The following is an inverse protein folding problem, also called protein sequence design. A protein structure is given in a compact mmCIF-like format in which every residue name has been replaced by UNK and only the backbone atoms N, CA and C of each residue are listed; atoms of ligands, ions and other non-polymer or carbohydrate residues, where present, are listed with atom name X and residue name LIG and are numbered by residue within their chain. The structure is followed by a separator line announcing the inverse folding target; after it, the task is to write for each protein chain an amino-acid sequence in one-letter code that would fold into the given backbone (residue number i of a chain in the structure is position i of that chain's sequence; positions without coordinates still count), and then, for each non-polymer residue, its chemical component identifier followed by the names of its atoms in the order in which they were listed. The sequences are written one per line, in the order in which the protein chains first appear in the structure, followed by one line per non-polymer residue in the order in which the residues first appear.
data_IF_400822981837
#
_entry.id   IF_400822981837
#
_cell.length_a   1.000
_cell.length_b   1.000
_cell.length_c   1.000
_cell.angle_alpha   90.00
_cell.angle_beta   90.00
_cell.angle_gamma   90.00
#
_symmetry.space_group_name_H-M   'P 1'
#
loop_
_entity.id
_entity.type
_entity.pdbx_description
1 polymer ?
#
# COMPACT_ATOMS: atom_id res chain seq x y z
N UNK A 1 -19.32 3.38 27.67
CA UNK A 1 -19.36 4.92 26.43
C UNK A 1 -17.98 4.27 25.49
N UNK A 2 -18.32 4.03 24.48
CA UNK A 2 -17.19 3.99 23.41
C UNK A 2 -16.63 4.56 23.46
N UNK A 3 -15.10 4.61 23.44
CA UNK A 3 -14.17 5.75 23.06
C UNK A 3 -13.79 6.44 21.59
N UNK A 4 -14.37 7.41 21.94
CA UNK A 4 -14.57 8.57 20.34
C UNK A 4 -13.92 8.46 19.51
N UNK A 5 -14.03 7.17 18.40
CA UNK A 5 -13.93 7.02 17.25
C UNK A 5 -13.03 5.76 17.42
N UNK A 6 -12.89 4.73 17.84
CA UNK A 6 -13.11 3.09 17.65
C UNK A 6 -14.52 2.57 18.73
N UNK A 7 -14.33 1.46 17.91
CA UNK A 7 -15.05 0.58 18.51
C UNK A 7 -14.65 -0.63 19.71
N UNK A 8 -14.57 -0.83 20.68
CA UNK A 8 -14.24 -2.23 21.48
C UNK A 8 -13.65 -3.54 20.77
N UNK A 9 -12.91 -3.77 20.99
CA UNK A 9 -12.03 -5.03 20.51
C UNK A 9 -12.54 -6.38 20.86
N UNK A 10 -13.51 -6.84 20.20
CA UNK A 10 -13.95 -8.70 20.49
C UNK A 10 -13.08 -9.36 20.80
N UNK A 11 -12.13 -9.48 19.74
CA UNK A 11 -11.27 -10.56 19.59
C UNK A 11 -10.42 -10.51 21.51
N UNK A 12 -10.23 -12.37 21.87
CA UNK A 12 -9.72 -12.51 22.89
C UNK A 12 -8.07 -12.51 22.16
N UNK A 13 -7.13 -11.63 23.06
CA UNK A 13 -5.82 -11.73 22.55
C UNK A 13 -5.19 -13.19 22.38
N UNK A 14 -4.01 -13.24 21.79
CA UNK A 14 -3.35 -14.48 21.50
C UNK A 14 -3.06 -15.71 22.44
N UNK A 15 -3.56 -16.80 22.21
CA UNK A 15 -3.58 -18.26 23.03
C UNK A 15 -3.29 -19.18 21.98
N UNK A 16 -2.52 -20.38 22.48
CA UNK A 16 -2.25 -21.61 21.44
C UNK A 16 -4.05 -22.35 21.01
N UNK A 17 -4.87 -22.09 21.98
CA UNK A 17 -6.20 -22.76 21.37
C UNK A 17 -7.16 -21.75 20.97
N UNK A 18 -7.03 -20.48 21.16
CA UNK A 18 -7.68 -19.22 20.42
C UNK A 18 -7.05 -18.70 19.00
N UNK A 19 -5.68 -19.26 18.57
CA UNK A 19 -5.11 -18.65 17.72
C UNK A 19 -4.86 -20.49 16.66
N UNK A 20 -5.67 -21.32 17.06
CA UNK A 20 -5.11 -22.91 16.15
C UNK A 20 -5.82 -22.48 14.73
N UNK A 21 -7.08 -22.03 14.87
CA UNK A 21 -7.80 -21.88 13.51
C UNK A 21 -7.46 -20.73 13.00
N UNK A 22 -6.73 -19.81 12.84
CA UNK A 22 -6.13 -18.48 12.07
C UNK A 22 -4.88 -19.00 11.94
N UNK A 23 -3.64 -19.04 12.43
CA UNK A 23 -2.22 -19.36 12.46
C UNK A 23 -2.52 -20.80 12.24
N UNK A 24 -1.02 -21.25 11.62
CA UNK A 24 -0.62 -22.41 11.11
C UNK A 24 0.27 -23.34 12.37
N UNK A 25 0.31 -24.12 12.41
CA UNK A 25 1.62 -24.98 13.52
C UNK A 25 3.04 -24.47 13.66
N UNK A 26 3.29 -24.14 12.55
CA UNK A 26 5.06 -23.38 12.52
C UNK A 26 4.62 -22.41 13.07
N UNK A 27 3.53 -21.45 12.83
CA UNK A 27 3.43 -19.90 13.68
C UNK A 27 4.23 -18.83 12.43
N UNK A 28 4.19 -19.29 11.04
CA UNK A 28 4.85 -18.70 10.22
C UNK A 28 4.28 -18.17 9.31
N UNK A 29 2.70 -18.30 9.04
CA UNK A 29 1.52 -18.47 8.17
C UNK A 29 0.64 -18.46 8.72
N UNK A 30 -0.83 -18.69 8.27
CA UNK A 30 -2.15 -18.65 8.44
C UNK A 30 -2.76 -19.97 8.47
N UNK A 31 -3.21 -20.32 8.73
CA UNK A 31 -3.98 -21.91 8.91
C UNK A 31 -4.73 -22.05 7.58
N UNK A 32 -5.15 -23.40 7.28
CA UNK A 32 -5.84 -23.84 6.12
C UNK A 32 -7.37 -23.06 6.27
N UNK A 33 -7.88 -23.38 7.05
CA UNK A 33 -9.15 -22.68 7.44
C UNK A 33 -9.24 -21.42 7.46
N UNK A 34 -8.23 -20.33 7.87
CA UNK A 34 -8.37 -18.90 7.44
C UNK A 34 -7.95 -18.85 6.14
N UNK A 35 -7.28 -19.56 5.06
CA UNK A 35 -7.36 -19.15 3.65
C UNK A 35 -8.01 -19.76 3.29
N UNK A 36 -9.08 -20.65 3.21
CA UNK A 36 -10.12 -20.82 3.01
C UNK A 36 -11.24 -20.07 2.69
N UNK A 37 -11.52 -19.08 4.44
CA UNK A 37 -12.28 -18.11 4.64
C UNK A 37 -11.66 -16.54 3.73
N UNK A 38 -10.53 -16.59 4.08
CA UNK A 38 -10.04 -15.35 2.96
C UNK A 38 -10.47 -15.19 1.01
N UNK A 39 -10.38 -16.63 1.22
CA UNK A 39 -10.24 -16.64 -0.45
C UNK A 39 -11.73 -16.66 -0.78
N UNK A 40 -12.57 -17.10 0.01
CA UNK A 40 -14.22 -16.90 -0.42
C UNK A 40 -14.68 -15.47 0.02
N UNK A 41 -13.94 -14.89 1.20
CA UNK A 41 -13.88 -13.34 0.68
C UNK A 41 -13.65 -12.49 -0.49
N UNK A 42 -12.58 -12.79 -0.79
CA UNK A 42 -12.02 -12.65 -2.06
C UNK A 42 -12.77 -12.46 -3.26
N UNK A 43 -13.48 -14.06 -3.34
CA UNK A 43 -14.23 -14.38 -4.49
C UNK A 43 -15.32 -13.28 -4.62
N UNK A 44 -15.90 -13.33 -3.21
CA UNK A 44 -17.39 -12.67 -3.28
C UNK A 44 -16.97 -10.93 -3.55
N UNK A 45 -16.30 -11.01 -2.95
CA UNK A 45 -15.82 -9.24 -2.97
C UNK A 45 -15.53 -8.69 -4.37
N UNK A 46 -14.26 -9.29 -5.21
CA UNK A 46 -14.22 -9.34 -6.25
C UNK A 46 -15.52 -9.19 -7.23
N UNK A 47 -16.77 -10.48 -7.36
CA UNK A 47 -17.79 -10.52 -7.87
C UNK A 47 -18.58 -8.88 -7.50
N UNK A 48 -18.17 -8.74 -6.47
CA UNK A 48 -19.15 -7.56 -6.05
C UNK A 48 -18.66 -6.26 -6.96
N UNK A 49 -17.06 -6.09 -6.78
CA UNK A 49 -16.57 -5.08 -7.36
C UNK A 49 -16.92 -4.87 -9.13
N UNK A 50 -16.98 -6.03 -9.48
CA UNK A 50 -16.88 -6.20 -11.56
C UNK A 50 -18.51 -6.13 -11.54
N UNK A 51 -19.44 -6.43 -10.78
CA UNK A 51 -20.97 -6.32 -11.52
C UNK A 51 -21.60 -5.17 -10.87
N UNK A 52 -21.06 -4.05 -9.31
CA UNK A 52 -22.02 -3.57 -8.80
C UNK A 52 -21.17 -2.12 -8.85
N UNK A 53 -19.66 -1.98 -8.66
CA UNK A 53 -18.95 -1.28 -8.13
C UNK A 53 -18.58 -0.46 -9.72
N UNK A 54 -18.46 -0.48 -11.27
CA UNK A 54 -17.82 -0.54 -11.90
C UNK A 54 -17.82 0.84 -12.13
N UNK A 55 -18.49 1.85 -12.13
CA UNK A 55 -18.60 3.38 -12.26
C UNK A 55 -17.78 3.81 -10.98
N UNK A 56 -17.62 3.47 -9.77
CA UNK A 56 -16.69 3.79 -8.72
C UNK A 56 -15.57 3.37 -8.95
N UNK A 57 -15.36 2.20 -9.32
CA UNK A 57 -13.61 1.85 -9.92
C UNK A 57 -13.19 2.62 -10.97
N UNK A 58 -13.56 3.27 -12.09
CA UNK A 58 -13.35 3.61 -13.32
C UNK A 58 -13.55 5.31 -12.81
N UNK A 59 -13.63 5.69 -11.89
CA UNK A 59 -13.78 7.15 -11.12
C UNK A 59 -12.61 7.97 -11.70
N UNK A 60 -11.20 7.55 -11.54
CA UNK A 60 -10.84 8.43 -12.37
C UNK A 60 -9.35 7.19 -12.07
N UNK A 61 -8.03 7.32 -12.86
CA UNK A 61 -6.88 6.60 -13.38
C UNK A 61 -5.83 6.10 -12.12
N UNK A 62 -6.00 6.59 -10.83
CA UNK A 62 -5.18 6.67 -10.20
C UNK A 62 -4.76 5.75 -8.89
N UNK A 63 -3.72 5.36 -8.53
CA UNK A 63 -3.43 3.99 -7.54
C UNK A 63 -4.21 4.13 -6.42
N UNK A 64 -4.32 5.43 -5.79
CA UNK A 64 -5.08 5.51 -4.59
C UNK A 64 -6.74 5.31 -4.64
N UNK A 65 -7.12 6.59 -5.53
CA UNK A 65 -8.75 5.76 -5.53
C UNK A 65 -9.58 5.65 -7.17
N UNK A 66 -8.65 5.18 -7.71
CA UNK A 66 -8.93 4.99 -9.18
C UNK A 66 -9.23 3.13 -9.50
N UNK A 67 -8.94 3.08 -10.96
CA UNK A 67 -8.70 1.80 -11.26
C UNK A 67 -7.16 1.25 -11.51
N UNK A 68 -6.15 1.97 -11.20
CA UNK A 68 -4.87 1.56 -11.23
C UNK A 68 -5.15 0.81 -9.51
N UNK A 69 -5.60 1.25 -8.72
CA UNK A 69 -5.52 0.70 -7.18
C UNK A 69 -5.67 -1.20 -7.67
N UNK A 70 -6.94 -1.04 -8.25
CA UNK A 70 -7.10 -3.01 -8.08
C UNK A 70 -6.11 -3.30 -9.56
N UNK A 71 -4.99 -2.19 -10.55
CA UNK A 71 -4.57 -3.03 -11.30
C UNK A 71 -3.26 -3.48 -10.43
N UNK A 72 -2.84 -2.69 -9.38
CA UNK A 72 -1.74 -3.13 -8.57
C UNK A 72 -2.23 -4.05 -7.33
N UNK A 73 -3.47 -4.41 -7.25
CA UNK A 73 -3.58 -5.77 -6.55
C UNK A 73 -3.69 -7.02 -7.25
N UNK A 74 -4.20 -7.27 -9.03
CA UNK A 74 -4.00 -7.77 -9.92
C UNK A 74 -2.46 -8.31 -9.81
N UNK A 75 -1.83 -6.99 -10.06
CA UNK A 75 -0.29 -7.33 -10.25
C UNK A 75 0.68 -8.07 -8.79
N UNK A 76 -0.19 -7.80 -7.63
CA UNK A 76 0.36 -8.21 -6.46
C UNK A 76 -0.19 -10.16 -6.57
N UNK A 77 -1.38 -10.56 -6.30
CA UNK A 77 -1.77 -11.51 -6.66
C UNK A 77 -1.06 -12.58 -7.91
N UNK A 78 -0.13 -11.74 -8.89
CA UNK A 78 0.74 -13.05 -10.11
C UNK A 78 2.39 -12.91 -9.53
N UNK A 79 2.28 -12.27 -8.21
CA UNK A 79 3.55 -12.40 -7.26
C UNK A 79 4.46 -14.07 -6.66
N UNK A 80 2.86 -14.37 -6.60
CA UNK A 80 3.34 -16.10 -6.05
C UNK A 80 3.75 -16.36 -7.04
N UNK A 81 4.06 -16.61 -8.21
CA UNK A 81 5.15 -17.17 -9.29
C UNK A 81 4.85 -18.56 -10.16
N UNK A 82 2.55 -18.59 -9.51
CA UNK A 82 2.53 -19.96 -10.16
C UNK A 82 1.28 -19.85 -11.53
N UNK A 83 0.85 -20.83 -11.84
CA UNK A 83 0.40 -20.88 -12.99
C UNK A 83 -0.76 -19.54 -13.01
N UNK A 84 -1.66 -19.43 -12.29
CA UNK A 84 -2.37 -18.04 -12.48
C UNK A 84 -1.57 -16.63 -12.29
N UNK A 85 -0.30 -16.68 -12.39
CA UNK A 85 0.80 -15.33 -12.74
C UNK A 85 0.50 -14.71 -14.16
N UNK A 86 0.17 -15.20 -15.38
CA UNK A 86 -0.02 -14.78 -16.22
C UNK A 86 -1.29 -14.19 -16.46
N UNK A 87 -2.47 -14.77 -15.67
CA UNK A 87 -4.07 -14.46 -15.68
C UNK A 87 -4.18 -13.55 -15.14
N UNK A 88 -2.90 -12.96 -13.97
CA UNK A 88 -3.30 -11.67 -13.36
C UNK A 88 -2.87 -10.90 -13.62
N UNK A 89 -1.94 -10.86 -14.33
CA UNK A 89 -1.35 -9.98 -14.80
C UNK A 89 -2.00 -9.06 -15.95
N UNK A 90 -2.47 -9.92 -16.94
CA UNK A 90 -3.84 -9.41 -18.14
C UNK A 90 -4.58 -9.29 -17.62
N UNK A 91 -5.31 -9.57 -16.16
CA UNK A 91 -6.65 -8.94 -15.70
C UNK A 91 -6.01 -7.25 -15.10
N UNK A 92 -4.73 -7.16 -14.66
CA UNK A 92 -4.45 -6.26 -13.70
C UNK A 92 -4.41 -4.97 -15.47
N UNK A 93 -4.18 -5.41 -16.65
CA UNK A 93 -4.53 -5.17 -17.74
C UNK A 93 -5.58 -3.97 -17.89
N UNK A 94 -6.33 -4.34 -17.64
CA UNK A 94 -8.13 -4.11 -17.80
C UNK A 94 -8.41 -2.67 -17.03
N UNK A 95 -7.69 -2.78 -15.87
CA UNK A 95 -7.75 -1.76 -15.02
C UNK A 95 -6.86 -0.47 -14.88
N UNK A 96 -5.81 -0.69 -16.42
CA UNK A 96 -5.11 0.43 -16.90
C UNK A 96 -5.41 1.55 -17.65
N UNK A 97 -5.41 2.61 -17.80
CA UNK A 97 -5.83 3.76 -18.46
C UNK A 97 -4.50 4.20 -18.66
N UNK A 98 -3.47 3.88 -19.32
CA UNK A 98 -2.65 4.97 -19.91
C UNK A 98 -2.50 5.62 -21.53
N UNK A 99 -3.53 5.80 -21.70
CA UNK A 99 -3.79 6.67 -22.71
C UNK A 99 -4.41 7.85 -22.75
N UNK A 100 -5.16 7.83 -21.80
CA UNK A 100 -5.94 9.45 -20.62
C UNK A 100 -5.13 9.83 -19.45
N UNK A 101 -3.53 9.74 -19.62
CA UNK A 101 -3.26 9.73 -18.39
C UNK A 101 -3.30 11.89 -18.27
N UNK A 102 -2.99 12.53 -17.50
CA UNK A 102 -3.10 13.95 -17.20
C UNK A 102 -2.45 14.75 -17.53
N UNK A 103 -0.88 14.10 -16.91
CA UNK A 103 -0.03 15.16 -16.93
C UNK A 103 -0.08 15.86 -16.09
N UNK A 104 -0.50 16.00 -14.95
CA UNK A 104 -0.87 16.80 -13.77
C UNK A 104 0.23 16.54 -12.55
N UNK A 105 0.26 14.88 -12.02
CA UNK A 105 0.59 15.15 -10.49
C UNK A 105 1.43 13.78 -10.97
N UNK A 106 2.40 13.74 -10.47
CA UNK A 106 4.02 13.18 -10.32
C UNK A 106 4.10 11.68 -9.81
N UNK A 107 3.70 11.58 -8.60
CA UNK A 107 3.18 10.86 -7.84
C UNK A 107 2.80 8.97 -8.13
N UNK A 108 3.60 8.12 -7.65
CA UNK A 108 2.49 6.80 -7.32
C UNK A 108 1.10 6.56 -7.56
N UNK A 109 1.04 7.40 -5.82
CA UNK A 109 -0.48 7.27 -5.66
C UNK A 109 -1.38 8.42 -5.83
N UNK A 110 -1.51 9.45 -6.13
CA UNK A 110 -1.98 9.95 -7.30
C UNK A 110 -1.69 10.66 -8.35
N UNK A 111 -1.02 10.43 -9.36
CA UNK A 111 -0.63 10.98 -10.05
C UNK A 111 -0.23 9.57 -11.26
N UNK A 112 0.02 10.38 -12.45
CA UNK A 112 0.58 9.63 -13.78
C UNK A 112 1.75 8.50 -13.19
N UNK A 113 2.52 8.47 -12.32
CA UNK A 113 3.40 7.52 -12.14
C UNK A 113 3.13 6.65 -11.83
N UNK A 114 2.11 5.97 -11.22
CA UNK A 114 1.37 5.14 -10.48
C UNK A 114 0.90 4.18 -11.77
N UNK A 115 0.24 4.22 -12.64
CA UNK A 115 -0.13 3.41 -13.57
C UNK A 115 0.90 3.22 -14.54
N UNK A 116 1.88 3.99 -15.14
CA UNK A 116 3.19 4.25 -15.78
C UNK A 116 4.27 2.98 -14.91
N UNK A 117 4.29 2.85 -14.13
CA UNK A 117 5.06 2.05 -13.35
C UNK A 117 4.71 0.74 -13.06
N UNK A 118 3.33 -0.02 -12.94
CA UNK A 118 2.65 -0.85 -12.96
C UNK A 118 3.03 -1.54 -14.47
N UNK A 119 2.19 -0.52 -15.03
CA UNK A 119 2.38 -0.97 -16.76
C UNK A 119 3.55 -0.97 -17.54
N UNK A 120 4.92 -0.75 -16.80
CA UNK A 120 6.08 -0.86 -17.16
C UNK A 120 6.73 -2.23 -16.74
N UNK A 121 5.67 -2.77 -15.65
CA UNK A 121 6.22 -3.64 -14.65
C UNK A 121 5.85 -4.89 -15.46
N UNK A 122 4.37 -4.96 -16.01
CA UNK A 122 3.36 -5.69 -16.29
C UNK A 122 4.08 -6.34 -17.94
N UNK A 123 4.18 -5.34 -18.73
CA UNK A 123 4.85 -4.70 -20.11
C UNK A 123 6.39 -6.22 -20.08
N UNK A 124 6.98 -5.38 -19.13
CA UNK A 124 8.15 -6.38 -19.17
C UNK A 124 7.89 -8.10 -18.82
N UNK A 125 6.62 -8.55 -17.91
CA UNK A 125 6.83 -9.98 -17.15
C UNK A 125 5.97 -10.73 -18.36
N UNK A 126 5.25 -10.08 -18.93
CA UNK A 126 4.29 -10.66 -20.06
C UNK A 126 4.96 -10.86 -21.64
N UNK A 127 6.04 -10.18 -21.91
CA UNK A 127 7.22 -10.21 -22.94
C UNK A 127 6.78 -9.96 -24.19
N UNK A 128 7.17 -9.79 -25.18
CA UNK A 128 7.25 -8.98 -26.68
C UNK A 128 6.42 -10.35 -27.04
N UNK A 129 5.84 -11.67 -26.62
CA UNK A 129 5.11 -12.72 -27.90
C UNK A 129 3.72 -12.46 -27.31
N UNK A 130 3.41 -11.31 -26.89
CA UNK A 130 1.84 -10.83 -26.23
C UNK A 130 1.27 -10.35 -26.96
N UNK A 131 -0.33 -11.44 -27.75
CA UNK A 131 -1.29 -11.00 -28.59
C UNK A 131 -1.65 -9.49 -28.44
N UNK A 132 -1.71 -8.83 -27.65
CA UNK A 132 -2.29 -7.92 -27.43
C UNK A 132 -1.75 -6.26 -27.66
N UNK A 133 -2.01 -5.90 -28.90
CA UNK A 133 -1.26 -4.53 -29.53
C UNK A 133 -1.55 -3.53 -28.39
N UNK A 134 -2.32 -3.63 -27.33
CA UNK A 134 -3.23 -2.61 -26.23
C UNK A 134 -2.00 -2.22 -25.46
N UNK A 135 -1.08 -2.68 -25.18
CA UNK A 135 0.02 -2.14 -24.30
C UNK A 135 1.22 -1.87 -25.19
N UNK A 136 1.79 -0.97 -24.95
CA UNK A 136 3.14 -0.45 -25.23
C UNK A 136 4.31 -1.47 -24.63
N UNK A 137 5.31 -1.35 -25.06
CA UNK A 137 6.64 -1.95 -24.71
C UNK A 137 6.98 -0.97 -23.66
N UNK A 138 7.60 -2.04 -22.95
CA UNK A 138 7.70 -1.39 -21.19
C UNK A 138 9.44 -0.35 -21.32
N UNK A 139 9.90 -0.39 -22.34
CA UNK A 139 10.96 1.02 -22.80
C UNK A 139 10.30 2.11 -23.25
N UNK A 140 9.26 2.20 -23.60
CA UNK A 140 8.31 3.40 -23.87
C UNK A 140 7.80 3.94 -22.99
N UNK A 141 6.90 2.94 -21.95
CA UNK A 141 6.52 3.04 -20.62
C UNK A 141 7.76 3.40 -19.75
N UNK A 142 8.60 3.28 -19.67
CA UNK A 142 9.50 3.33 -18.52
C UNK A 142 9.99 5.24 -19.32
N UNK A 143 10.19 5.07 -20.62
CA UNK A 143 10.53 6.59 -20.97
C UNK A 143 9.35 7.96 -20.66
N UNK A 144 8.57 7.20 -20.54
CA UNK A 144 6.80 7.86 -20.38
C UNK A 144 7.05 8.27 -18.88
N UNK A 145 7.35 7.59 -18.03
CA UNK A 145 7.12 7.50 -16.64
C UNK A 145 8.96 8.41 -16.14
N UNK A 146 9.98 8.36 -17.20
CA UNK A 146 10.90 8.94 -16.63
C UNK A 146 10.60 10.53 -16.92
N UNK A 147 10.29 10.86 -17.88
CA UNK A 147 9.15 12.25 -18.46
C UNK A 147 8.73 13.04 -17.84
N UNK A 148 7.98 11.97 -16.74
CA UNK A 148 7.68 13.19 -15.44
C UNK A 148 8.51 13.56 -14.92
N UNK A 149 9.37 14.07 -14.71
CA UNK A 149 10.72 14.42 -14.47
C UNK A 149 10.51 16.04 -14.66
N UNK A 150 9.69 16.39 -15.21
CA UNK A 150 9.28 17.81 -16.01
C UNK A 150 8.70 18.39 -14.57
N UNK A 151 7.51 17.65 -14.26
CA UNK A 151 7.07 17.92 -13.07
C UNK A 151 7.56 18.14 -11.65
N UNK A 152 8.98 17.83 -11.59
CA UNK A 152 9.73 18.04 -10.28
C UNK A 152 9.54 19.01 -9.65
N UNK A 153 9.75 20.20 -10.43
CA UNK A 153 9.85 22.05 -9.85
C UNK A 153 8.78 22.31 -9.14
N UNK A 154 7.33 21.47 -9.53
CA UNK A 154 6.03 22.01 -9.39
C UNK A 154 5.28 21.09 -8.32
N UNK A 155 6.25 19.95 -8.00
CA UNK A 155 5.36 19.39 -7.02
C UNK A 155 6.07 19.33 -5.53
N UNK A 156 5.20 19.08 -4.23
CA UNK A 156 5.38 18.94 -3.57
C UNK A 156 6.41 17.43 -2.90
N UNK A 157 6.56 17.62 -2.07
CA UNK A 157 7.67 16.53 -1.67
C UNK A 157 7.39 15.38 -0.78
N UNK A 158 6.29 15.24 -0.53
CA UNK A 158 5.44 14.08 0.16
C UNK A 158 5.05 12.85 -0.71
N UNK A 159 4.42 12.27 -0.59
CA UNK A 159 4.04 10.95 -0.93
C UNK A 159 2.77 10.62 -1.68
N UNK A 160 2.12 11.17 -1.15
CA UNK A 160 0.58 10.77 -1.91
C UNK A 160 0.53 12.27 -3.31
N UNK A 161 1.46 13.18 -3.48
CA UNK A 161 1.33 14.01 -4.71
C UNK A 161 2.54 14.55 -5.15
N UNK A 162 3.97 14.13 -4.01
CA UNK A 162 5.28 14.72 -4.02
C UNK A 162 6.27 13.83 -4.87
N UNK A 163 7.48 14.63 -4.76
CA UNK A 163 8.46 13.70 -5.44
C UNK A 163 8.93 12.49 -4.84
N UNK A 164 8.56 12.18 -2.93
CA UNK A 164 8.49 11.16 -2.68
C UNK A 164 7.84 9.89 -3.36
N UNK A 165 6.76 10.31 -3.76
CA UNK A 165 6.07 9.09 -4.25
C UNK A 165 6.19 9.45 -5.61
N UNK A 166 6.93 9.64 -6.48
CA UNK A 166 7.37 9.44 -7.43
C UNK A 166 8.78 8.48 -7.20
N UNK A 167 9.68 8.99 -6.56
CA UNK A 167 10.78 8.10 -6.65
C UNK A 167 10.48 6.99 -6.29
N UNK A 168 9.66 6.47 -5.30
CA UNK A 168 8.93 4.84 -5.21
C UNK A 168 8.26 4.30 -6.28
N UNK A 169 7.72 5.12 -6.88
CA UNK A 169 7.47 4.70 -8.55
C UNK A 169 8.47 3.85 -9.13
N UNK A 170 9.63 4.99 -9.33
CA UNK A 170 10.94 4.54 -10.18
C UNK A 170 11.95 3.53 -9.77
N UNK A 171 11.85 3.45 -7.99
CA UNK A 171 12.10 2.01 -7.53
C UNK A 171 11.54 0.86 -7.71
N UNK A 172 10.28 1.09 -7.91
CA UNK A 172 9.53 -0.19 -8.00
C UNK A 172 9.70 -0.70 -9.02
N UNK A 173 9.75 0.22 -9.92
CA UNK A 173 10.24 -0.65 -11.93
C UNK A 173 11.36 -1.51 -11.74
N UNK A 174 12.11 -1.02 -10.68
CA UNK A 174 13.69 -1.54 -10.66
C UNK A 174 13.23 -2.60 -9.75
N UNK A 175 12.70 -2.60 -8.46
CA UNK A 175 12.55 -3.74 -8.21
C UNK A 175 11.90 -5.15 -8.43
N UNK A 176 10.83 -4.87 -8.88
CA UNK A 176 9.98 -5.99 -9.78
C UNK A 176 10.53 -6.56 -11.45
N UNK A 177 12.10 -5.60 -11.80
CA UNK A 177 12.48 -5.98 -12.58
C UNK A 177 13.81 -6.40 -12.40
N UNK A 178 14.24 -7.66 -12.16
CA UNK A 178 15.31 -8.29 -11.84
C UNK A 178 16.12 -8.55 -13.01
N UNK A 179 17.24 -8.01 -12.72
CA UNK A 179 18.60 -8.66 -13.24
C UNK A 179 18.91 -7.26 -14.39
N UNK A 180 17.96 -6.08 -14.36
CA UNK A 180 18.39 -5.03 -15.35
C UNK A 180 17.93 -3.56 -14.56
N UNK A 181 18.62 -2.32 -15.17
CA UNK A 181 18.78 -1.17 -14.68
C UNK A 181 17.50 -0.75 -15.06
N UNK A 182 16.29 -0.44 -15.24
CA UNK A 182 15.54 -0.32 -16.39
C UNK A 182 15.50 1.42 -15.81
N UNK A 183 15.26 1.87 -14.92
CA UNK A 183 15.74 3.10 -14.16
C UNK A 183 17.29 3.69 -14.07
N UNK A 184 17.61 4.51 -14.96
CA UNK A 184 19.14 4.88 -14.44
C UNK A 184 19.19 5.40 -12.95
N UNK A 185 20.40 4.75 -12.67
CA UNK A 185 20.62 5.65 -11.21
C UNK A 185 20.66 7.24 -11.41
N UNK A 186 21.24 7.70 -12.57
CA UNK A 186 21.36 9.19 -12.23
C UNK A 186 20.17 9.66 -12.19
N UNK A 187 19.19 9.12 -13.27
CA UNK A 187 18.04 9.46 -12.65
C UNK A 187 16.75 9.67 -11.36
N UNK A 188 17.15 8.63 -11.12
CA UNK A 188 16.77 8.45 -9.21
C UNK A 188 17.92 9.65 -8.48
N UNK A 189 19.23 9.79 -8.09
CA UNK A 189 19.66 10.88 -8.30
C UNK A 189 19.35 12.52 -7.76
N UNK A 190 18.73 12.24 -9.50
CA UNK A 190 18.16 14.05 -9.47
C UNK A 190 16.92 14.01 -8.79
N UNK A 191 16.21 12.92 -8.82
CA UNK A 191 15.02 12.82 -7.75
C UNK A 191 15.16 13.12 -6.24
N UNK A 192 15.88 12.59 -5.85
CA UNK A 192 16.80 12.43 -4.24
C UNK A 192 17.23 13.49 -4.06
N UNK A 193 18.45 14.76 -5.15
CA UNK A 193 18.68 16.00 -4.52
C UNK A 193 17.49 17.20 -5.21
N UNK A 194 16.57 16.66 -5.54
CA UNK A 194 15.70 17.92 -5.72
C UNK A 194 14.95 17.42 -4.22
N UNK A 195 14.58 16.19 -3.96
CA UNK A 195 14.24 16.39 -2.33
C UNK A 195 14.89 17.08 -1.22
N UNK A 196 16.18 16.67 -1.21
CA UNK A 196 17.28 16.85 -0.21
C UNK A 196 17.46 18.81 -0.35
N UNK A 197 17.61 19.05 -1.42
CA UNK A 197 17.38 20.95 -1.45
C UNK A 197 16.28 21.16 -1.00
N UNK A 198 15.11 21.37 -1.42
CA UNK A 198 14.11 22.00 -0.79
C UNK A 198 13.86 21.90 0.58
N UNK A 199 14.47 19.95 1.39
CA UNK A 199 14.28 20.37 2.55
C UNK A 199 15.15 20.89 3.15
N UNK A 200 16.73 21.31 3.02
CA UNK A 200 17.56 22.14 3.51
C UNK A 200 17.19 23.44 3.13
N UNK A 201 16.46 24.04 2.06
CA UNK A 201 15.95 25.72 2.19
C UNK A 201 14.94 25.57 3.13
N UNK A 202 14.05 25.17 3.08
CA UNK A 202 12.72 25.03 4.23
C UNK A 202 13.26 25.00 5.36
N UNK A 203 14.04 23.75 5.97
CA UNK A 203 14.94 24.20 6.80
C UNK A 203 15.59 25.38 7.26
N UNK A 204 16.52 26.14 6.59
CA UNK A 204 16.88 26.97 6.88
C UNK A 204 15.73 28.58 6.55
N UNK A 205 14.64 28.56 6.16
CA UNK A 205 14.09 29.31 6.17
C UNK A 205 13.26 29.69 7.59
N UNK A 206 13.04 28.36 7.97
CA UNK A 206 12.16 28.04 9.18
C UNK A 206 12.90 28.34 10.16
N UNK A 207 14.69 28.45 10.50
CA UNK A 207 15.61 28.25 11.40
C UNK A 207 15.21 27.41 12.67
N UNK A 208 15.15 26.47 11.74
CA UNK A 208 14.80 24.74 12.66
C UNK A 208 16.15 23.80 12.89
N UNK A 209 15.91 23.64 14.36
CA UNK A 209 17.18 22.99 14.15
C UNK A 209 17.50 21.48 13.59
N UNK A 210 16.47 20.81 13.08
CA UNK A 210 16.77 19.98 11.98
C UNK A 210 17.59 20.03 10.97
N UNK A 211 18.27 19.21 10.24
CA UNK A 211 18.67 20.07 9.14
C UNK A 211 17.90 20.03 7.62
N UNK A 212 17.06 18.87 7.83
CA UNK A 212 15.67 19.09 6.72
C UNK A 212 14.43 18.65 7.29
N UNK A 213 13.79 19.88 6.69
CA UNK A 213 11.97 19.92 7.01
C UNK A 213 11.52 20.19 6.16
N UNK A 214 10.68 19.59 6.09
CA UNK A 214 9.10 19.54 4.92
C UNK A 214 7.54 20.25 5.15
N UNK A 215 7.40 20.52 4.20
CA UNK A 215 5.44 21.17 4.26
C UNK A 215 4.80 20.94 3.34
N UNK A 216 3.61 20.45 3.40
CA UNK A 216 2.65 20.52 2.84
C UNK A 216 1.12 21.31 3.31
N UNK A 217 0.28 22.30 2.52
CA UNK A 217 -0.94 22.55 3.09
C UNK A 217 -0.85 24.07 4.02
N UNK A 218 1.01 24.39 3.75
CA UNK A 218 0.80 25.41 4.85
C UNK A 218 1.22 24.68 6.82
N UNK A 219 1.35 23.65 6.74
CA UNK A 219 1.57 22.23 7.87
C UNK A 219 2.57 21.56 7.50
N UNK A 220 3.43 21.58 8.54
CA UNK A 220 4.85 20.50 9.10
C UNK A 220 3.83 19.30 8.88
N UNK A 221 3.94 18.27 8.22
CA UNK A 221 3.48 17.47 8.43
C UNK A 221 4.61 15.83 9.06
N UNK A 222 4.45 15.36 10.06
CA UNK A 222 5.02 14.28 10.97
C UNK A 222 5.31 12.81 10.52
N UNK A 223 4.91 12.73 9.02
CA UNK A 223 4.89 11.19 8.71
C UNK A 223 3.94 10.56 7.57
N UNK A 224 3.36 9.26 7.24
CA UNK A 224 3.65 8.66 6.06
C UNK A 224 3.07 9.45 5.24
N UNK A 225 1.39 10.14 5.27
CA UNK A 225 1.21 10.87 4.42
C UNK A 225 1.30 11.81 5.03
N UNK A 226 0.49 12.00 6.51
CA UNK A 226 0.96 13.50 7.03
C UNK A 226 1.09 13.35 8.55
N UNK A 227 1.79 12.07 9.41
CA UNK A 227 1.64 12.37 10.98
C UNK A 227 2.53 10.82 11.10
N UNK A 228 3.70 10.60 11.99
CA UNK A 228 4.30 10.04 13.19
C UNK A 228 4.23 8.26 12.52
N UNK A 229 3.38 8.07 11.40
CA UNK A 229 3.94 6.75 10.87
C UNK A 229 4.46 6.74 9.77
N UNK A 230 4.78 7.85 9.49
CA UNK A 230 6.54 7.39 8.45
C UNK A 230 7.58 7.07 9.25
N UNK A 231 7.81 8.21 10.29
CA UNK A 231 8.87 8.19 11.41
C UNK A 231 8.99 6.44 11.40
N UNK A 232 7.50 5.78 12.30
CA UNK A 232 7.63 4.57 12.75
C UNK A 232 7.51 3.11 11.68
N UNK A 233 7.65 3.67 10.36
CA UNK A 233 7.85 2.78 9.19
C UNK A 233 9.48 3.37 8.98
N UNK A 234 10.00 3.90 9.16
CA UNK A 234 11.74 4.51 9.30
C UNK A 234 12.41 4.42 10.61
N UNK A 235 11.67 3.85 11.90
CA UNK A 235 12.01 3.58 12.73
C UNK A 235 12.26 1.65 13.21
N UNK A 236 11.27 1.17 12.35
CA UNK A 236 11.20 -0.46 12.56
C UNK A 236 11.70 -0.57 11.17
N UNK A 237 12.49 -0.05 10.22
CA UNK A 237 13.60 -0.94 8.88
C UNK A 237 15.27 -0.75 9.59
N UNK A 238 15.24 0.34 10.48
CA UNK A 238 16.97 0.92 10.50
C UNK A 238 17.54 0.31 12.08
N UNK A 239 16.64 0.54 13.39
CA UNK A 239 17.31 0.26 14.24
C UNK A 239 17.11 -1.08 15.23
N UNK A 240 18.20 -1.79 15.10
CA UNK A 240 18.32 -3.03 15.89
C UNK A 240 18.63 -2.22 17.55
N UNK A 241 17.92 -0.86 17.76
CA UNK A 241 18.01 -0.14 19.04
C UNK A 241 16.88 -0.50 19.81
N UNK A 242 16.90 -1.24 21.02
CA UNK A 242 16.24 -1.76 21.97
C UNK A 242 15.01 -0.68 22.10
N UNK A 243 15.34 0.61 22.58
CA UNK A 243 14.58 1.78 22.49
C UNK A 243 13.71 2.18 21.90
N UNK A 244 13.49 1.54 20.00
CA UNK A 244 12.61 1.93 19.23
C UNK A 244 11.53 1.11 19.27
N UNK A 245 12.23 -0.29 19.55
CA UNK A 245 11.48 -1.76 19.22
C UNK A 245 10.27 -1.74 20.66
N UNK A 246 11.06 -0.94 21.95
CA UNK A 246 10.09 -0.91 22.90
C UNK A 246 8.61 -0.04 22.74
N UNK A 247 9.17 1.35 22.13
CA UNK A 247 7.75 1.89 21.71
C UNK A 247 7.46 1.32 20.36
N UNK A 248 8.02 1.08 19.26
CA UNK A 248 6.75 -0.25 18.30
C UNK A 248 5.43 -0.68 19.13
N UNK A 249 5.97 -1.66 20.40
CA UNK A 249 5.06 -3.29 20.42
C UNK A 249 4.09 -1.68 21.02
N UNK A 250 4.30 -0.99 22.22
CA UNK A 250 3.54 -0.22 22.70
C UNK A 250 2.92 0.12 21.84
N UNK A 251 2.90 0.70 20.84
CA UNK A 251 2.05 1.33 19.64
C UNK A 251 1.22 0.11 19.27
N UNK A 252 1.93 -1.30 18.76
CA UNK A 252 1.07 -2.40 18.82
C UNK A 252 0.10 -2.33 19.61
N UNK A 253 0.25 -2.36 20.59
CA UNK A 253 -0.71 -2.47 22.21
C UNK A 253 -1.67 -1.53 21.69
N UNK A 254 -1.57 -0.38 21.27
CA UNK A 254 -2.22 0.90 21.22
C UNK A 254 -3.60 0.17 20.86
N UNK A 255 -2.58 -0.10 19.07
CA UNK A 255 -3.70 -0.22 17.91
C UNK A 255 -4.56 -1.38 18.17
N UNK A 256 -3.87 -2.49 19.15
CA UNK A 256 -4.87 -3.79 19.42
C UNK A 256 -6.41 -3.35 19.93
N UNK A 257 -6.03 -2.40 20.76
CA UNK A 257 -7.06 -2.00 21.92
C UNK A 257 -7.96 -0.99 21.27
N UNK A 258 -7.33 0.12 20.32
CA UNK A 258 -8.12 1.12 19.66
C UNK A 258 -7.91 0.77 17.95
N UNK A 259 -7.30 0.36 17.17
CA UNK A 259 -7.63 0.38 15.81
C UNK A 259 -8.68 -0.49 14.82
N UNK A 260 -9.52 -1.00 15.53
CA UNK A 260 -11.25 -0.86 15.07
C UNK A 260 -11.74 0.45 14.96
N UNK A 261 -11.13 1.40 14.33
CA UNK A 261 -11.67 2.27 13.91
C UNK A 261 -13.06 2.80 13.49
N UNK A 262 -13.70 3.60 14.05
CA UNK A 262 -15.03 4.09 13.77
C UNK A 262 -15.05 4.45 11.89
N UNK A 263 -14.04 4.45 11.87
CA UNK A 263 -13.95 5.63 9.88
C UNK A 263 -13.93 4.73 8.96
N UNK A 264 -14.04 3.16 9.47
CA UNK A 264 -14.42 2.18 8.43
C UNK A 264 -12.76 1.50 8.07
N UNK A 265 -12.84 0.22 7.49
CA UNK A 265 -12.35 -0.26 6.62
C UNK A 265 -10.97 -0.09 6.05
N UNK A 266 -11.07 1.25 5.75
CA UNK A 266 -10.30 1.82 4.83
C UNK A 266 -8.52 1.22 4.86
N UNK A 267 -7.51 1.60 3.98
CA UNK A 267 -6.36 1.48 4.10
C UNK A 267 -5.64 2.56 4.58
N UNK A 268 -6.01 3.72 4.36
CA UNK A 268 -5.39 5.24 4.36
C UNK A 268 -5.61 5.46 6.12
N UNK A 269 -6.35 5.18 6.27
CA UNK A 269 -7.02 5.59 8.28
C UNK A 269 -8.23 4.64 8.56
N UNK A 270 -8.14 3.25 8.19
CA UNK A 270 -9.36 2.06 8.36
C UNK A 270 -8.69 1.15 9.59
N UNK A 271 -9.58 0.15 9.47
CA UNK A 271 -9.07 -0.51 10.36
C UNK A 271 -7.66 -1.77 9.54
N UNK A 272 -7.94 -1.56 7.78
CA UNK A 272 -7.28 -2.59 6.83
C UNK A 272 -5.82 -1.70 6.94
N UNK A 273 -5.67 -0.78 7.33
CA UNK A 273 -4.39 0.05 7.62
C UNK A 273 -3.68 -0.15 8.71
N UNK A 274 -4.28 -0.49 9.62
CA UNK A 274 -3.91 0.00 11.59
C UNK A 274 -3.08 -1.74 11.21
N UNK A 275 -4.06 -2.69 10.30
CA UNK A 275 -3.37 -4.42 10.08
C UNK A 275 -1.77 -4.66 9.84
N UNK A 276 -1.57 -3.41 9.13
CA UNK A 276 -0.04 -3.87 8.72
C UNK A 276 1.42 -3.18 9.71
N UNK A 277 0.42 -2.60 11.11
CA UNK A 277 1.04 -2.29 11.92
C UNK A 277 1.62 -3.97 12.53
N UNK A 278 0.85 -4.67 12.31
CA UNK A 278 0.82 -5.78 13.40
C UNK A 278 1.97 -6.84 12.37
N UNK A 279 1.41 -6.68 10.81
CA UNK A 279 2.07 -7.12 9.98
C UNK A 279 4.02 -6.95 10.47
N UNK A 280 4.52 -5.61 10.25
CA UNK A 280 5.87 -5.12 10.42
C UNK A 280 6.27 -5.90 12.14
N UNK A 281 5.16 -5.58 12.96
CA UNK A 281 5.92 -6.68 13.72
C UNK A 281 6.13 -7.75 13.94
N UNK A 282 5.15 -8.28 13.62
CA UNK A 282 5.75 -10.03 12.97
C UNK A 282 6.77 -10.12 12.12
N UNK A 283 7.17 -9.43 11.03
CA UNK A 283 7.92 -9.40 10.42
C UNK A 283 9.23 -9.19 11.27
N UNK A 284 9.50 -7.89 12.40
CA UNK A 284 10.44 -8.11 12.82
C UNK A 284 10.83 -8.85 14.17
N UNK A 285 9.94 -8.82 14.79
CA UNK A 285 10.12 -9.82 15.88
C UNK A 285 9.97 -11.46 15.93
N UNK A 286 9.21 -12.00 15.02
CA UNK A 286 8.95 -13.13 14.49
C UNK A 286 8.16 -14.20 15.55
N UNK A 287 6.96 -12.83 16.60
CA UNK A 287 6.40 -13.21 17.32
C UNK A 287 4.81 -13.47 17.06
N UNK A 288 4.55 -14.65 16.73
CA UNK A 288 3.33 -15.27 16.56
C UNK A 288 1.81 -14.11 16.97
N UNK A 289 1.78 -13.81 18.22
CA UNK A 289 0.87 -12.61 18.48
C UNK A 289 0.21 -11.78 17.46
N UNK A 290 1.60 -11.07 16.78
CA UNK A 290 1.56 -10.10 16.09
C UNK A 290 0.60 -10.79 14.61
N UNK A 291 0.99 -11.74 14.21
CA UNK A 291 0.93 -12.63 12.64
C UNK A 291 -1.35 -12.57 13.34
N UNK A 292 -1.10 -13.42 14.73
CA UNK A 292 -2.91 -13.40 15.13
C UNK A 292 -3.72 -11.98 15.04
N UNK A 293 -3.11 -10.96 15.87
CA UNK A 293 -3.61 -9.74 15.74
C UNK A 293 -3.80 -9.03 14.63
N UNK A 294 -2.98 -9.71 13.59
CA UNK A 294 -2.96 -8.65 12.21
C UNK A 294 -4.09 -9.86 11.32
N UNK A 295 -4.21 -11.27 11.87
CA UNK A 295 -5.49 -12.01 11.17
C UNK A 295 -7.41 -11.77 12.18
N UNK A 296 -6.73 -10.84 12.70
CA UNK A 296 -7.82 -10.90 13.56
C UNK A 296 -8.71 -9.10 12.79
N UNK A 297 -7.72 -8.60 12.58
CA UNK A 297 -8.28 -7.30 11.98
C UNK A 297 -8.75 -7.47 10.32
N UNK A 298 -8.03 -8.48 9.85
CA UNK A 298 -8.53 -8.62 8.64
C UNK A 298 -10.10 -9.68 8.70
N UNK A 299 -10.38 -10.33 9.71
CA UNK A 299 -11.55 -10.66 10.13
C UNK A 299 -12.37 -9.84 10.41
N UNK A 300 -12.19 -8.65 10.92
CA UNK A 300 -12.93 -7.58 11.16
C UNK A 300 -13.54 -6.85 10.00
N UNK A 301 -12.17 -6.91 9.43
CA UNK A 301 -12.87 -6.32 7.88
C UNK A 301 -13.35 -7.49 6.49
N UNK A 302 -13.40 -8.54 6.97
CA UNK A 302 -13.94 -9.90 5.86
C UNK A 302 -15.17 -9.82 6.47
N UNK A 303 -15.65 -9.93 7.79
CA UNK A 303 -17.48 -10.09 8.08
C UNK A 303 -18.33 -8.93 8.33
N UNK A 304 -17.41 -7.60 8.03
CA UNK A 304 -18.40 -6.38 7.61
C UNK A 304 -19.74 -6.63 8.36
N UNK A 305 -19.92 -6.37 9.53
CA UNK A 305 -21.34 -6.41 10.61
C UNK A 305 -21.95 -5.43 10.50
N UNK A 306 -22.88 -4.79 10.24
CA UNK A 306 -24.07 -3.73 10.45
C UNK A 306 -23.38 -2.74 11.59
N UNK A 307 -23.20 -1.67 11.42
CA UNK A 307 -23.00 -0.78 12.15
C UNK A 307 -21.22 -0.61 12.45
N UNK A 308 -20.55 -1.45 12.07
CA UNK A 308 -18.92 -1.24 12.25
C UNK A 308 -18.31 -0.46 10.89
N UNK A 309 -19.42 0.11 10.41
CA UNK A 309 -18.33 1.31 9.21
C UNK A 309 -19.37 2.68 9.45
N UNK A 310 -19.05 3.15 9.99
CA UNK A 310 -19.89 4.56 10.60
C UNK A 310 -19.81 5.84 9.60
N UNK A 311 -18.92 5.57 8.66
CA UNK A 311 -18.27 6.63 7.96
C UNK A 311 -18.10 5.89 6.20
N UNK A 312 -18.91 6.35 5.58
CA UNK A 312 -18.73 5.65 3.94
C UNK A 312 -18.15 6.11 3.09
N UNK A 313 -17.18 5.00 2.82
CA UNK A 313 -15.85 5.85 2.00
C UNK A 313 -16.62 7.22 0.74
N UNK A 314 -15.47 8.35 0.34
CA UNK A 314 -15.62 9.36 -0.47
C UNK A 314 -15.56 8.09 -1.69
N UNK A 315 -14.53 6.83 -2.08
CA UNK A 315 -14.03 6.32 -2.87
C UNK A 315 -14.61 4.68 -2.51
N UNK A 316 -15.41 4.23 -2.64
CA UNK A 316 -15.92 3.04 -1.92
C UNK A 316 -15.47 1.50 -2.26
N UNK A 317 -14.55 1.68 -3.93
CA UNK A 317 -14.41 1.01 -4.68
C UNK A 317 -12.77 0.98 -4.26
N UNK A 318 -12.19 2.09 -4.09
CA UNK A 318 -10.85 2.43 -4.21
C UNK A 318 -10.03 1.56 -3.78
N UNK A 319 -8.53 1.48 -3.55
CA UNK A 319 -7.94 0.96 -2.67
C UNK A 319 -7.61 1.85 -1.67
N UNK A 320 -7.50 2.76 -1.20
CA UNK A 320 -6.67 3.26 -0.31
C UNK A 320 -8.26 3.55 0.64
N UNK A 321 -9.10 3.82 0.07
CA UNK A 321 -10.99 4.14 0.73
C UNK A 321 -11.67 3.40 1.08
N UNK A 322 -11.44 2.45 0.33
CA UNK A 322 -12.70 1.19 0.00
C UNK A 322 -12.28 -0.14 -0.20
N UNK A 323 -13.18 -0.75 -0.96
CA UNK A 323 -13.00 -2.39 -0.37
C UNK A 323 -11.70 -2.67 -1.47
N UNK A 324 -11.43 -2.11 -2.41
CA UNK A 324 -10.05 -2.92 -3.27
C UNK A 324 -8.88 -2.86 -2.10
N UNK A 325 -8.73 -2.36 -1.30
CA UNK A 325 -7.88 -1.89 -0.17
C UNK A 325 -7.78 -3.32 1.18
N UNK A 326 -9.19 -3.49 1.23
CA UNK A 326 -9.56 -4.95 2.15
C UNK A 326 -9.24 -6.06 1.13
N UNK A 327 -9.40 -6.26 0.31
CA UNK A 327 -8.80 -7.20 -0.93
C UNK A 327 -7.57 -7.62 -0.93
N UNK A 328 -6.61 -6.03 -1.09
CA UNK A 328 -5.50 -6.28 -0.94
C UNK A 328 -4.77 -7.12 0.23
N UNK A 329 -5.29 -5.90 1.37
CA UNK A 329 -4.86 -6.85 2.64
C UNK A 329 -4.89 -7.93 2.56
N UNK A 330 -6.50 -8.74 2.46
CA UNK A 330 -6.39 -10.42 2.74
C UNK A 330 -5.61 -10.86 1.59
N UNK A 331 -5.42 -10.47 0.44
CA UNK A 331 -4.01 -11.29 0.04
C UNK A 331 -2.55 -11.19 0.36
N UNK A 332 -2.13 -10.24 0.90
CA UNK A 332 -1.10 -10.07 1.72
C UNK A 332 -1.10 -10.66 2.89
N UNK A 333 -1.89 -11.03 3.87
CA UNK A 333 -2.15 -11.73 4.82
C UNK A 333 -1.59 -13.26 4.09
N UNK A 334 -1.94 -13.56 3.18
CA UNK A 334 -1.80 -14.90 2.62
C UNK A 334 0.18 -14.95 2.05
N UNK A 335 0.73 -14.02 2.31
CA UNK A 335 1.89 -13.82 2.19
C UNK A 335 2.78 -13.01 3.17
N UNK A 336 2.64 -13.32 3.89
CA UNK A 336 2.83 -12.71 5.29
C UNK A 336 4.79 -12.17 5.48
N UNK A 337 5.31 -13.08 4.91
CA UNK A 337 7.05 -12.17 5.26
C UNK A 337 6.85 -11.25 4.19
N UNK A 338 6.46 -11.43 2.59
CA UNK A 338 6.58 -9.76 1.57
C UNK A 338 5.46 -9.42 1.63
N UNK A 339 4.43 -9.42 2.54
CA UNK A 339 3.24 -8.42 2.82
C UNK A 339 4.32 -6.82 3.30
N UNK A 340 3.57 -5.91 2.34
CA UNK A 340 3.73 -3.96 2.46
C UNK A 340 2.82 -3.47 2.38
N UNK A 341 2.83 -2.09 3.28
CA UNK A 341 1.78 -1.67 3.31
C UNK A 341 2.06 -1.08 1.61
N UNK A 342 0.52 -0.64 1.17
CA UNK A 342 1.21 -0.57 -0.64
C UNK A 342 1.42 1.10 -0.66
N UNK A 343 2.67 1.04 -1.48
CA UNK A 343 2.94 2.32 -2.12
C UNK A 343 4.11 3.28 -1.15
N UNK A 344 4.44 2.60 0.30
CA UNK A 344 5.30 2.72 1.17
C UNK A 344 6.76 1.59 1.46
N UNK A 345 6.24 0.28 1.53
CA UNK A 345 7.33 -0.58 1.58
C UNK A 345 7.34 -1.19 -0.20
N UNK A 346 9.05 -1.09 -0.50
CA UNK A 346 9.29 -1.77 -1.81
C UNK A 346 9.60 -2.96 -1.38
#
# INVERSE_FOLDING_TARGET
MTPKGSFENQFDDYSLDIAANIINDAKDGISEKFQTKLQNFKTMKLQLLKTKMESDIFYDSTVYTGSAGLALYYFMCSLKNDASSQESLKMALEYLDIENLKGRRISFLCGDAGPLAIATVISYKLGTKRNDKILPDYKTLAHRLMSLISLLNESPDEILYGKAGYLYALLFVNKHINGKEIIPVNHIEKVINSILKSGKQYSAQMKSDSPLLWHWHDKVYFGAAHGMAGILYMLLQIFEEEKYMKVALQCGDLIWQRGLCTKGYSICHGVSGNAYAFIQLFQATKRPLYLYRACCFMEWCAVERPGTELHRPDRPASLFEGLSGRLYLAEDITRIAEARFPAFGL
#
